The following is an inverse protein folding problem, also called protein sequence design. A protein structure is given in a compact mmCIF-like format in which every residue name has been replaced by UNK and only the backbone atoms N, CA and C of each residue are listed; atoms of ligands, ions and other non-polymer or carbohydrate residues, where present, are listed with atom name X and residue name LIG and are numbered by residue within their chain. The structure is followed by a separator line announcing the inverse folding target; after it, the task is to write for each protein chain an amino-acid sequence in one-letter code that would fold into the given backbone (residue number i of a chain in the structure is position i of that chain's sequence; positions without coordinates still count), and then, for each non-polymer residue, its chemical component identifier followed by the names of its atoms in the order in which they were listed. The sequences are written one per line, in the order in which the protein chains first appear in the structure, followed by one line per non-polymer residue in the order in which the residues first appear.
data_IF_146108371159
#
_entry.id   IF_146108371159
#
_cell.length_a   1.000
_cell.length_b   1.000
_cell.length_c   1.000
_cell.angle_alpha   90.00
_cell.angle_beta   90.00
_cell.angle_gamma   90.00
#
_symmetry.space_group_name_H-M   'P 1'
#
loop_
_entity.id
_entity.type
_entity.pdbx_description
1 polymer ?
#
# COMPACT_ATOMS: atom_id res chain seq x y z
N UNK A 1 -47.99 22.51 -6.00
CA UNK A 1 -47.02 22.26 -6.92
C UNK A 1 -45.83 21.98 -5.97
N UNK A 2 -46.09 20.50 -5.96
CA UNK A 2 -45.32 19.98 -5.15
C UNK A 2 -44.87 18.52 -5.82
N UNK A 3 -44.30 18.87 -6.92
CA UNK A 3 -43.80 17.93 -7.65
C UNK A 3 -42.13 17.87 -8.14
N UNK A 4 -41.61 19.02 -8.20
CA UNK A 4 -40.15 19.18 -8.36
C UNK A 4 -39.27 19.31 -7.43
N UNK A 5 -39.58 18.84 -6.17
CA UNK A 5 -38.39 18.82 -5.01
C UNK A 5 -38.28 17.36 -4.26
N UNK A 6 -39.54 16.14 -5.23
CA UNK A 6 -39.51 15.26 -4.93
C UNK A 6 -38.18 14.41 -5.94
N UNK A 7 -37.63 15.06 -7.26
CA UNK A 7 -37.58 13.96 -8.15
C UNK A 7 -35.83 14.72 -7.92
N UNK A 8 -35.57 15.01 -6.53
CA UNK A 8 -34.47 14.88 -6.06
C UNK A 8 -33.94 14.46 -4.86
N UNK A 9 -35.07 13.91 -4.19
CA UNK A 9 -34.78 12.81 -3.15
C UNK A 9 -34.67 11.21 -3.16
N UNK A 10 -34.85 11.16 -4.64
CA UNK A 10 -34.96 9.66 -5.55
C UNK A 10 -33.27 9.71 -5.88
N UNK A 11 -32.52 10.84 -6.38
CA UNK A 11 -30.99 10.89 -6.26
C UNK A 11 -30.05 10.24 -5.44
N UNK A 12 -30.22 9.07 -4.53
CA UNK A 12 -29.34 8.32 -3.75
C UNK A 12 -28.11 8.73 -3.86
N UNK A 13 -27.54 9.18 -3.50
CA UNK A 13 -25.92 9.21 -2.92
C UNK A 13 -25.24 8.25 -4.56
N UNK A 14 -25.22 9.72 -5.17
CA UNK A 14 -24.23 9.67 -5.86
C UNK A 14 -23.41 9.06 -5.22
N UNK A 15 -22.50 8.03 -5.99
CA UNK A 15 -21.16 7.53 -5.14
C UNK A 15 -20.14 8.19 -5.13
N UNK A 16 -19.58 8.50 -4.49
CA UNK A 16 -18.22 9.67 -3.73
C UNK A 16 -17.32 9.87 -5.49
N UNK A 17 -17.48 10.18 -6.42
CA UNK A 17 -16.78 9.93 -7.49
C UNK A 17 -15.15 10.11 -7.16
N UNK A 18 -14.52 8.86 -7.35
CA UNK A 18 -13.08 8.64 -6.88
C UNK A 18 -12.48 10.27 -7.92
N UNK A 19 -11.89 11.17 -6.83
CA UNK A 19 -10.86 12.24 -7.77
C UNK A 19 -9.27 11.16 -8.28
N UNK A 20 -9.45 11.30 -9.70
CA UNK A 20 -8.79 10.93 -10.90
C UNK A 20 -7.31 11.65 -9.98
N UNK A 21 -6.27 11.33 -10.19
CA UNK A 21 -4.50 12.05 -10.14
C UNK A 21 -4.37 12.20 -11.46
N UNK A 22 -3.93 13.30 -11.84
CA UNK A 22 -3.28 13.89 -13.06
C UNK A 22 -2.08 13.54 -12.68
N UNK A 23 -1.31 12.58 -13.40
CA UNK A 23 0.06 12.43 -13.58
C UNK A 23 0.65 12.67 -15.42
N UNK A 24 2.16 13.30 -15.25
CA UNK A 24 2.52 13.81 -16.96
C UNK A 24 3.96 12.72 -16.56
N UNK A 25 4.05 12.34 -18.44
CA UNK A 25 4.66 11.80 -18.74
C UNK A 25 5.67 12.53 -19.84
N UNK A 26 6.49 13.78 -19.60
CA UNK A 26 6.88 14.47 -20.46
C UNK A 26 5.65 15.64 -21.16
N UNK A 27 5.21 16.10 -22.05
CA UNK A 27 4.37 16.07 -22.91
C UNK A 27 3.08 15.73 -22.26
N UNK A 28 3.07 14.24 -22.31
CA UNK A 28 1.28 14.15 -22.00
C UNK A 28 1.08 13.91 -20.39
N UNK A 29 -0.36 14.39 -20.74
CA UNK A 29 -0.96 13.76 -19.31
C UNK A 29 -1.48 12.55 -18.98
N UNK A 30 -1.76 11.80 -18.13
CA UNK A 30 -2.66 10.96 -17.96
C UNK A 30 -3.30 11.07 -16.38
N UNK A 31 -4.63 10.56 -16.61
CA UNK A 31 -5.75 10.44 -15.54
C UNK A 31 -5.93 9.21 -14.70
N UNK A 32 -5.29 8.53 -13.46
CA UNK A 32 -5.55 7.26 -12.94
C UNK A 32 -6.19 7.54 -11.64
N UNK A 33 -6.78 6.77 -11.26
CA UNK A 33 -7.42 6.34 -10.25
C UNK A 33 -6.32 5.49 -9.47
N UNK A 34 -5.89 6.30 -8.52
CA UNK A 34 -5.21 6.33 -7.32
C UNK A 34 -5.82 5.81 -6.31
N UNK A 35 -6.58 6.17 -5.65
CA UNK A 35 -7.49 5.56 -4.55
C UNK A 35 -7.95 4.31 -4.69
N UNK A 36 -8.61 4.16 -6.03
CA UNK A 36 -8.61 2.83 -6.31
C UNK A 36 -7.91 1.50 -6.05
N UNK A 37 -6.71 1.54 -6.95
CA UNK A 37 -5.48 1.04 -7.01
C UNK A 37 -4.93 0.71 -5.60
N UNK A 38 -4.87 2.17 -4.84
CA UNK A 38 -4.18 1.64 -3.25
C UNK A 38 -5.22 0.97 -2.50
N UNK A 39 -6.69 1.03 -2.28
CA UNK A 39 -7.68 0.41 -2.00
C UNK A 39 -7.26 -1.35 -1.93
N UNK A 40 -7.29 -1.71 -3.58
CA UNK A 40 -7.29 -3.35 -4.29
C UNK A 40 -5.47 -3.49 -3.48
N UNK A 41 -5.23 -2.76 -3.95
CA UNK A 41 -3.44 -3.11 -3.52
C UNK A 41 -3.54 -3.26 -1.76
N UNK A 42 -3.93 -2.36 -1.03
CA UNK A 42 -4.07 -2.65 0.57
C UNK A 42 -4.85 -4.23 0.42
N UNK A 43 -6.10 -4.35 0.44
CA UNK A 43 -7.02 -5.12 0.04
C UNK A 43 -6.22 -6.57 0.40
N UNK A 44 -5.53 -6.44 -1.05
CA UNK A 44 -4.51 -7.30 -1.40
C UNK A 44 -3.10 -7.98 -0.02
N UNK A 45 -2.88 -6.64 0.22
CA UNK A 45 -1.40 -6.91 1.14
C UNK A 45 -2.53 -7.76 2.40
N UNK A 46 -3.59 -7.26 2.84
CA UNK A 46 -4.32 -7.88 3.92
C UNK A 46 -4.73 -9.23 3.90
N UNK A 47 -4.68 -9.49 2.77
CA UNK A 47 -4.73 -11.21 2.80
C UNK A 47 -3.62 -11.60 3.01
N UNK A 48 -2.41 -10.93 2.43
CA UNK A 48 -1.12 -11.58 2.80
C UNK A 48 -0.70 -11.71 4.04
N UNK A 49 -0.36 -10.52 4.39
CA UNK A 49 0.05 -10.28 5.85
C UNK A 49 -1.10 -11.44 7.60
N UNK A 50 -2.30 -11.23 7.00
CA UNK A 50 -3.22 -12.43 7.50
C UNK A 50 -2.56 -13.70 7.64
N UNK A 51 -2.12 -14.09 6.25
CA UNK A 51 -1.20 -15.75 6.23
C UNK A 51 0.06 -15.54 6.89
N UNK A 52 0.40 -14.34 6.91
CA UNK A 52 2.09 -14.59 7.59
C UNK A 52 2.08 -14.18 9.03
N UNK A 53 0.59 -13.61 9.74
CA UNK A 53 1.33 -13.21 11.50
C UNK A 53 1.22 -14.92 12.06
N UNK A 54 1.97 -14.47 12.69
CA UNK A 54 2.77 -15.31 13.60
C UNK A 54 4.20 -16.06 13.23
N UNK A 55 4.30 -15.87 11.81
CA UNK A 55 5.23 -16.71 11.07
C UNK A 55 6.41 -15.61 10.97
N UNK A 56 7.74 -16.63 10.30
CA UNK A 56 8.94 -16.07 10.37
C UNK A 56 9.06 -15.63 8.67
N UNK A 57 9.30 -14.37 8.81
CA UNK A 57 9.10 -14.02 7.48
C UNK A 57 10.56 -13.21 7.33
N UNK A 58 10.80 -12.67 5.70
CA UNK A 58 12.33 -11.69 5.25
C UNK A 58 11.64 -10.55 4.74
N UNK A 59 12.44 -9.34 4.92
CA UNK A 59 12.35 -8.62 4.34
C UNK A 59 13.65 -8.14 3.30
N UNK A 60 13.41 -7.66 2.04
CA UNK A 60 14.21 -7.52 1.40
C UNK A 60 13.80 -5.87 0.67
N UNK A 61 14.90 -5.14 0.65
CA UNK A 61 14.53 -3.64 -0.50
C UNK A 61 15.76 -3.04 -1.04
N UNK A 62 15.47 -3.00 -2.21
CA UNK A 62 16.55 -2.45 -2.87
C UNK A 62 15.99 -1.00 -2.72
N UNK A 63 16.91 0.07 -2.08
CA UNK A 63 16.26 1.78 -2.09
C UNK A 63 16.29 2.28 -3.53
N UNK A 64 16.73 1.55 -4.63
CA UNK A 64 17.11 2.48 -5.72
C UNK A 64 17.89 3.55 -5.97
N UNK A 65 18.43 4.32 -7.14
CA UNK A 65 19.06 5.20 -6.81
C UNK A 65 19.31 5.92 -5.94
N UNK A 66 18.02 6.12 -5.14
CA UNK A 66 18.19 6.84 -3.56
C UNK A 66 18.64 6.26 -2.56
N UNK A 67 18.86 5.22 -2.32
CA UNK A 67 19.69 4.64 -1.24
C UNK A 67 21.28 4.38 -2.02
N UNK A 68 22.16 4.45 -0.48
CA UNK A 68 23.43 4.09 -0.45
C UNK A 68 23.33 2.48 -0.02
N UNK A 69 22.29 1.94 0.62
CA UNK A 69 22.42 0.82 1.00
C UNK A 69 21.27 -0.35 0.65
N UNK A 70 21.57 -1.31 0.76
CA UNK A 70 20.70 -2.99 0.11
C UNK A 70 20.15 -3.57 1.73
N UNK A 71 18.58 -3.63 1.79
CA UNK A 71 18.56 -4.29 2.86
C UNK A 71 17.97 -6.01 2.18
N UNK A 72 18.86 -7.14 2.67
CA UNK A 72 18.55 -8.39 1.87
C UNK A 72 18.18 -9.52 2.81
N UNK A 73 17.05 -10.13 3.07
CA UNK A 73 16.53 -10.64 3.51
C UNK A 73 16.86 -10.74 5.59
N UNK A 74 16.26 -9.53 5.42
CA UNK A 74 16.08 -9.01 7.10
C UNK A 74 14.88 -10.07 7.48
N UNK A 75 15.10 -11.20 8.76
CA UNK A 75 14.50 -11.89 9.02
C UNK A 75 13.27 -11.15 10.29
N UNK A 76 12.18 -11.11 9.97
CA UNK A 76 11.13 -10.60 11.60
C UNK A 76 10.72 -11.98 11.36
N UNK A 77 11.10 -12.35 12.89
CA UNK A 77 11.08 -13.34 13.24
C UNK A 77 9.43 -13.65 14.50
N UNK A 78 8.27 -14.49 14.05
CA UNK A 78 7.08 -14.01 14.58
C UNK A 78 6.31 -13.27 14.51
N UNK A 79 6.13 -12.68 13.58
CA UNK A 79 5.70 -11.95 12.90
C UNK A 79 4.26 -11.11 13.56
N UNK A 80 3.92 -9.75 14.19
CA UNK A 80 3.01 -9.23 14.76
C UNK A 80 2.52 -7.98 14.27
N UNK A 81 1.41 -8.04 13.94
CA UNK A 81 0.72 -6.80 12.75
C UNK A 81 0.10 -5.77 13.83
N UNK A 82 0.88 -4.35 13.39
CA UNK A 82 -0.29 -3.42 14.46
C UNK A 82 -0.59 -2.27 12.75
N UNK A 83 -1.77 -2.10 12.73
CA UNK A 83 -2.47 -0.91 12.15
C UNK A 83 -2.91 0.31 12.72
N UNK A 84 -2.21 1.24 11.89
CA UNK A 84 -2.07 2.46 12.52
C UNK A 84 -3.28 3.35 11.42
N UNK A 85 -3.99 4.26 11.66
CA UNK A 85 -3.98 5.48 11.15
C UNK A 85 -4.37 7.09 11.94
N UNK A 86 -4.33 7.67 11.42
CA UNK A 86 -4.56 9.31 11.91
C UNK A 86 -5.71 9.52 12.25
N UNK A 87 -6.95 8.55 11.75
CA UNK A 87 -8.12 8.70 12.06
C UNK A 87 -8.67 7.85 13.20
N UNK A 88 -7.72 6.52 13.42
CA UNK A 88 -8.38 5.42 14.33
C UNK A 88 -7.19 4.69 14.50
N UNK A 89 -6.39 5.70 15.68
CA UNK A 89 -4.68 5.00 15.82
C UNK A 89 -4.61 3.89 16.73
N UNK A 90 -5.74 2.69 17.32
CA UNK A 90 -5.84 1.79 17.74
C UNK A 90 -6.68 0.40 17.25
N UNK A 91 -7.36 0.95 16.30
CA UNK A 91 -8.82 0.30 15.84
C UNK A 91 -8.04 -1.45 14.39
N UNK A 92 -8.24 -2.53 14.86
CA UNK A 92 -8.27 -3.69 13.69
C UNK A 92 -8.61 -3.29 12.61
N UNK A 93 -8.17 -3.76 11.14
CA UNK A 93 -8.73 -3.04 10.17
C UNK A 93 -9.78 -3.34 10.37
N UNK A 94 -10.80 -3.24 10.05
CA UNK A 94 -12.18 -3.50 9.98
C UNK A 94 -12.82 -2.21 8.54
N UNK A 95 -14.15 -2.63 8.11
CA UNK A 95 -14.64 -2.31 7.44
C UNK A 95 -14.07 -0.92 6.51
N UNK A 96 -14.53 0.51 5.88
CA UNK A 96 -13.78 1.35 4.84
C UNK A 96 -12.80 2.06 5.09
N UNK A 97 -12.13 1.44 6.43
CA UNK A 97 -10.84 2.06 6.85
C UNK A 97 -9.71 1.17 5.99
N UNK A 98 -8.87 2.80 6.25
CA UNK A 98 -7.82 2.60 5.27
C UNK A 98 -6.36 2.41 6.26
N UNK A 99 -5.80 1.77 6.76
CA UNK A 99 -4.75 1.99 7.19
C UNK A 99 -3.75 2.83 6.82
N UNK A 100 -3.07 4.15 7.37
CA UNK A 100 -2.14 5.07 6.82
C UNK A 100 -0.39 4.88 6.81
N UNK A 101 -0.45 3.65 7.59
CA UNK A 101 0.48 2.56 8.79
C UNK A 101 0.57 1.06 8.88
N UNK A 102 1.49 0.36 8.25
CA UNK A 102 1.23 -1.21 8.75
C UNK A 102 2.62 -1.23 9.82
N UNK A 103 2.75 -1.93 10.33
CA UNK A 103 3.74 -2.31 11.38
C UNK A 103 3.86 -3.63 11.09
N UNK A 104 5.55 -3.81 11.25
CA UNK A 104 5.41 -5.45 10.88
C UNK A 104 6.31 -5.50 11.97
N UNK A 105 6.30 -5.88 12.82
CA UNK A 105 7.13 -6.18 14.09
C UNK A 105 7.33 -8.09 14.14
N UNK A 106 8.72 -7.86 15.00
CA UNK A 106 9.93 -9.08 15.12
C UNK A 106 10.38 -8.90 16.04
N UNK A 107 11.31 -9.65 16.72
CA UNK A 107 11.96 -10.36 17.56
C UNK A 107 12.77 -9.19 18.36
N UNK A 108 12.82 -9.14 19.57
CA UNK A 108 13.36 -7.69 19.96
C UNK A 108 12.71 -6.48 19.89
N UNK A 109 11.54 -6.49 19.70
CA UNK A 109 11.39 -5.21 19.39
C UNK A 109 11.40 -4.54 17.63
N UNK A 110 12.12 -5.19 17.27
CA UNK A 110 12.86 -4.58 15.41
C UNK A 110 11.61 -4.76 14.42
N UNK A 111 11.12 -3.56 13.94
CA UNK A 111 9.98 -3.41 13.03
C UNK A 111 10.34 -2.96 11.74
N UNK A 112 9.04 -2.68 10.75
CA UNK A 112 9.38 -2.28 9.59
C UNK A 112 8.08 -1.77 9.58
N UNK A 113 8.51 -0.13 9.32
CA UNK A 113 6.88 0.37 8.93
C UNK A 113 6.98 1.34 7.88
N UNK A 114 5.41 0.49 7.27
CA UNK A 114 4.98 0.75 5.85
C UNK A 114 3.83 1.88 5.60
N UNK A 115 4.06 2.71 5.42
CA UNK A 115 3.42 3.90 4.96
C UNK A 115 2.84 3.37 3.43
N UNK A 116 1.58 3.84 3.65
CA UNK A 116 0.07 3.05 2.64
C UNK A 116 0.16 4.11 1.60
N UNK A 117 0.65 5.01 1.70
CA UNK A 117 0.05 6.10 0.54
C UNK A 117 0.13 6.56 -0.51
N UNK A 118 1.18 5.78 -1.22
CA UNK A 118 1.63 5.51 -1.91
C UNK A 118 1.80 4.13 -2.97
N UNK A 119 1.49 2.68 -2.10
CA UNK A 119 1.39 1.35 -2.33
C UNK A 119 -0.05 1.31 -4.04
N UNK A 120 0.34 0.94 -4.37
CA UNK A 120 -0.30 1.06 -6.11
C UNK A 120 -0.60 -0.61 -6.38
N UNK A 121 0.33 -1.69 -6.08
CA UNK A 121 0.20 -3.01 -6.54
C UNK A 121 0.82 -3.94 -5.01
N UNK A 122 0.43 -5.32 -5.29
CA UNK A 122 0.92 -5.87 -4.38
C UNK A 122 0.80 -7.37 -5.26
N UNK A 123 2.48 -7.77 -5.89
CA UNK A 123 2.38 -8.58 -6.53
C UNK A 123 3.09 -10.58 -5.79
N UNK A 124 2.59 -11.24 -6.20
CA UNK A 124 2.98 -12.61 -6.12
C UNK A 124 3.41 -13.19 -6.92
N UNK A 125 5.12 -13.69 -6.38
CA UNK A 125 6.10 -14.43 -6.77
C UNK A 125 6.52 -15.82 -6.56
N UNK A 126 5.91 -17.02 -7.10
CA UNK A 126 6.56 -18.41 -6.75
C UNK A 126 7.81 -18.75 -6.91
N UNK A 127 8.95 -19.31 -6.18
CA UNK A 127 10.22 -19.37 -6.52
C UNK A 127 10.10 -20.78 -5.77
N UNK A 128 11.14 -21.64 -6.70
CA UNK A 128 12.06 -22.73 -5.79
C UNK A 128 12.19 -22.69 -4.73
N UNK A 129 11.42 -22.98 -3.62
CA UNK A 129 12.27 -22.44 -2.02
C UNK A 129 11.41 -21.05 -1.54
N UNK A 130 10.80 -20.75 -2.01
CA UNK A 130 10.01 -19.42 -1.46
C UNK A 130 9.07 -18.92 -2.38
N UNK A 131 8.24 -18.10 -1.20
CA UNK A 131 7.01 -17.22 -1.70
C UNK A 131 7.50 -16.02 -1.58
N UNK A 132 7.62 -14.64 -2.36
CA UNK A 132 7.60 -13.48 -2.98
C UNK A 132 6.83 -12.55 -2.74
N UNK A 133 6.24 -11.94 -2.08
CA UNK A 133 5.39 -10.55 -2.36
C UNK A 133 6.07 -9.50 -2.46
N UNK A 134 5.82 -8.26 -3.59
CA UNK A 134 6.58 -7.50 -3.86
C UNK A 134 5.19 -6.36 -4.09
N UNK A 135 5.71 -5.61 -2.84
CA UNK A 135 4.81 -4.51 -2.66
C UNK A 135 5.71 -2.98 -3.21
N UNK A 136 4.49 -2.89 -4.42
CA UNK A 136 5.26 -1.32 -5.23
C UNK A 136 3.98 -0.06 -4.84
N UNK A 137 5.49 0.86 -4.57
CA UNK A 137 5.29 2.39 -4.63
C UNK A 137 5.44 2.83 -5.42
N UNK A 138 4.45 4.21 -5.71
CA UNK A 138 4.16 4.94 -6.76
C UNK A 138 4.56 6.25 -6.69
N UNK A 139 5.57 7.18 -6.73
CA UNK A 139 5.11 8.39 -6.52
C UNK A 139 5.34 9.79 -8.32
N UNK A 140 4.51 9.06 -9.03
CA UNK A 140 4.72 9.93 -10.65
C UNK A 140 5.87 9.46 -11.10
N UNK A 141 6.12 10.46 -12.01
CA UNK A 141 7.60 10.11 -12.89
C UNK A 141 8.63 11.26 -12.60
N UNK A 142 10.24 11.15 -12.36
CA UNK A 142 11.22 11.90 -12.41
C UNK A 142 10.72 13.68 -12.10
N UNK A 143 10.89 14.77 -13.37
CA UNK A 143 10.13 15.90 -13.14
C UNK A 143 9.04 15.95 -12.89
N UNK A 144 8.03 15.13 -12.35
CA UNK A 144 6.56 15.08 -12.23
C UNK A 144 5.83 14.15 -10.87
N UNK A 145 6.79 14.45 -10.01
CA UNK A 145 6.20 13.63 -8.77
C UNK A 145 4.60 14.25 -8.76
N UNK A 146 4.19 12.87 -8.02
CA UNK A 146 2.72 12.97 -7.17
C UNK A 146 2.41 13.75 -5.91
N UNK A 147 3.56 13.31 -5.54
CA UNK A 147 4.04 14.92 -3.79
C UNK A 147 5.69 14.49 -3.59
N UNK A 148 5.67 16.29 -4.04
CA UNK A 148 7.26 16.60 -3.86
C UNK A 148 7.99 16.50 -2.60
N UNK A 149 6.91 15.77 -1.64
CA UNK A 149 7.74 15.43 -0.15
C UNK A 149 8.20 13.79 -0.15
N UNK A 150 7.97 13.23 -1.46
CA UNK A 150 8.32 11.72 -0.76
C UNK A 150 9.11 11.31 -2.19
N UNK A 151 10.29 10.74 -2.41
CA UNK A 151 11.22 9.60 -3.22
C UNK A 151 10.18 9.68 -4.43
N UNK A 152 11.05 9.72 -5.57
CA UNK A 152 10.49 9.85 -7.26
C UNK A 152 10.25 8.59 -7.71
N UNK A 153 9.21 8.74 -7.81
CA UNK A 153 9.18 6.91 -9.22
C UNK A 153 9.10 6.21 -8.57
N UNK A 154 9.63 4.47 -8.47
CA UNK A 154 8.96 3.56 -8.21
C UNK A 154 10.13 3.18 -6.87
N UNK A 155 9.84 2.47 -5.95
CA UNK A 155 10.24 2.01 -5.07
C UNK A 155 9.41 0.59 -4.68
N UNK A 156 10.32 -0.81 -4.11
CA UNK A 156 9.89 -1.92 -4.25
C UNK A 156 10.17 -2.70 -2.57
N UNK A 157 9.21 -2.87 -2.33
CA UNK A 157 9.51 -3.41 -0.72
C UNK A 157 8.94 -5.10 -0.84
N UNK A 158 9.80 -6.27 -0.42
CA UNK A 158 9.72 -7.23 -0.64
C UNK A 158 9.51 -8.42 0.56
N UNK A 159 8.53 -8.55 0.72
CA UNK A 159 8.23 -9.46 1.38
C UNK A 159 8.59 -11.01 1.04
N UNK A 160 8.83 -11.81 1.69
CA UNK A 160 9.52 -13.48 1.37
C UNK A 160 9.51 -14.17 2.80
N UNK A 161 9.12 -15.63 2.17
CA UNK A 161 8.49 -16.77 3.40
C UNK A 161 9.20 -17.86 2.60
N UNK A 162 10.20 -18.20 2.96
CA UNK A 162 10.96 -19.59 2.76
C UNK A 162 10.05 -20.63 2.97
N UNK A 163 9.81 -21.73 1.97
CA UNK A 163 9.12 -23.02 1.95
C UNK A 163 10.36 -24.11 3.29
N UNK A 164 9.26 -24.37 3.99
CA UNK A 164 9.79 -25.31 5.26
C UNK A 164 10.27 -26.48 4.55
#
# INVERSE_FOLDING_TARGET
MTTQLALFEEAGTVGQVDELTQVRVGSRVAQINLSKRRREALERLGEVLDQLEGKDIYISTCGGASSHFWLNHLKLGRLRLEYSSYKYPTAPWKGDYTPGVIVLWGNRDGSVRIFTDQLVDVREQEYQGYTMWLLDFWNGFSEYPINPYRPIGYACLDIVRFKD
#
